data_IF_814843421168
#
_entry.id   IF_814843421168
#
_cell.length_a   1.000
_cell.length_b   1.000
_cell.length_c   1.000
_cell.angle_alpha   90.00
_cell.angle_beta   90.00
_cell.angle_gamma   90.00
#
_symmetry.space_group_name_H-M   'P 1'
#
loop_
_entity.id
_entity.type
_entity.pdbx_description
1 polymer ?
#
# COMPACT_ATOMS: atom_id res chain seq x y z
N UNK A 1 -40.23 -26.70 33.82
CA UNK A 1 -39.47 -25.14 33.99
C UNK A 1 -38.01 -25.77 33.73
N UNK A 2 -37.39 -26.32 33.85
CA UNK A 2 -35.86 -26.77 33.70
C UNK A 2 -35.88 -27.11 32.32
N UNK A 3 -36.81 -27.37 31.24
CA UNK A 3 -36.62 -27.88 30.11
C UNK A 3 -36.66 -25.84 29.58
N UNK A 4 -37.46 -25.34 29.80
CA UNK A 4 -37.43 -24.12 29.28
C UNK A 4 -35.78 -23.38 29.25
N UNK A 5 -35.41 -23.36 30.69
CA UNK A 5 -34.15 -22.87 30.86
C UNK A 5 -33.06 -23.99 30.74
N UNK A 6 -33.12 -25.21 30.15
CA UNK A 6 -31.45 -25.27 28.92
C UNK A 6 -31.70 -25.13 27.36
N UNK A 7 -33.26 -24.94 27.15
CA UNK A 7 -33.43 -24.61 26.20
C UNK A 7 -32.63 -22.86 25.31
N UNK A 8 -33.04 -22.24 26.93
CA UNK A 8 -32.45 -20.88 27.02
C UNK A 8 -31.02 -20.64 26.96
N UNK A 9 -30.31 -21.22 27.60
CA UNK A 9 -28.90 -21.27 27.48
C UNK A 9 -28.69 -21.98 26.14
N UNK A 10 -28.94 -22.80 25.75
CA UNK A 10 -28.64 -23.38 24.04
C UNK A 10 -28.63 -22.29 23.27
N UNK A 11 -29.83 -21.31 23.31
CA UNK A 11 -30.50 -20.41 22.54
C UNK A 11 -29.36 -19.50 22.62
N UNK A 12 -28.82 -19.19 24.16
CA UNK A 12 -27.94 -17.57 23.94
C UNK A 12 -26.28 -18.03 23.47
N UNK A 13 -25.94 -19.32 23.71
CA UNK A 13 -25.01 -20.19 23.37
C UNK A 13 -24.71 -20.02 21.75
N UNK A 14 -26.10 -20.62 20.99
CA UNK A 14 -26.46 -20.29 19.72
C UNK A 14 -25.70 -19.01 18.81
N UNK A 15 -26.94 -18.28 19.11
CA UNK A 15 -26.83 -16.73 19.21
C UNK A 15 -25.56 -15.90 19.32
N UNK A 16 -24.98 -16.57 20.36
CA UNK A 16 -23.22 -15.84 20.91
C UNK A 16 -22.10 -16.42 20.05
N UNK A 17 -22.29 -17.25 19.40
CA UNK A 17 -21.36 -18.36 18.58
C UNK A 17 -21.98 -17.56 17.06
N UNK A 18 -22.72 -17.32 16.37
CA UNK A 18 -23.75 -16.91 14.91
C UNK A 18 -22.96 -15.29 14.96
N UNK A 19 -23.03 -14.31 16.35
CA UNK A 19 -22.60 -12.70 16.60
C UNK A 19 -21.26 -13.10 15.94
N UNK A 20 -20.65 -13.76 16.72
CA UNK A 20 -18.64 -13.73 16.53
C UNK A 20 -18.43 -13.93 15.11
N UNK A 21 -19.19 -15.07 14.80
CA UNK A 21 -18.71 -15.15 12.95
C UNK A 21 -19.23 -14.20 12.21
N UNK A 22 -20.15 -13.47 12.60
CA UNK A 22 -20.43 -12.70 11.71
C UNK A 22 -19.54 -10.99 11.53
N UNK A 23 -19.40 -11.20 13.00
CA UNK A 23 -18.17 -10.10 13.04
C UNK A 23 -16.89 -10.16 12.35
N UNK A 24 -16.60 -11.34 12.54
CA UNK A 24 -15.19 -11.86 11.92
C UNK A 24 -15.62 -11.82 10.09
N UNK A 25 -16.61 -12.49 10.04
CA UNK A 25 -16.93 -12.08 8.25
C UNK A 25 -17.09 -11.01 8.26
N UNK A 26 -17.38 -9.76 8.27
CA UNK A 26 -17.19 -8.30 8.22
C UNK A 26 -16.14 -7.75 8.03
N UNK A 27 -15.46 -8.17 9.62
CA UNK A 27 -13.99 -7.75 9.50
C UNK A 27 -12.64 -8.06 8.24
N UNK A 28 -13.09 -9.75 7.77
CA UNK A 28 -12.09 -10.26 6.84
C UNK A 28 -12.48 -9.84 5.64
N UNK A 29 -14.07 -9.47 5.34
CA UNK A 29 -14.10 -8.66 3.92
C UNK A 29 -14.11 -6.92 3.68
N UNK A 30 -13.88 -6.21 5.27
CA UNK A 30 -13.66 -4.85 4.70
C UNK A 30 -11.44 -4.86 4.39
N UNK A 31 -11.15 -6.08 5.34
CA UNK A 31 -9.46 -6.18 4.99
C UNK A 31 -9.63 -6.58 3.93
N UNK A 32 -10.08 -7.54 3.36
CA UNK A 32 -9.65 -7.91 2.01
C UNK A 32 -10.04 -6.94 0.61
N UNK A 33 -11.08 -6.14 0.70
CA UNK A 33 -11.65 -4.59 0.47
C UNK A 33 -10.20 -3.98 0.40
N UNK A 34 -9.45 -3.66 1.68
CA UNK A 34 -8.65 -2.68 1.55
C UNK A 34 -7.41 -2.87 0.84
N UNK A 35 -6.94 -4.44 0.85
CA UNK A 35 -5.66 -5.38 0.10
C UNK A 35 -5.89 -4.85 -1.19
N UNK A 36 -6.74 -5.33 -1.70
CA UNK A 36 -7.56 -5.02 -3.35
C UNK A 36 -7.08 -3.50 -3.49
N UNK A 37 -7.69 -2.78 -3.20
CA UNK A 37 -7.69 -1.19 -3.25
C UNK A 37 -6.03 -0.36 -3.30
N UNK A 38 -5.28 -0.88 -1.98
CA UNK A 38 -4.21 -0.65 -1.97
C UNK A 38 -3.31 -1.53 -2.92
N UNK A 39 -3.62 -2.53 -3.68
CA UNK A 39 -2.77 -3.19 -4.60
C UNK A 39 -3.18 -2.13 -6.08
N UNK A 40 -4.53 -1.80 -6.09
CA UNK A 40 -4.90 -1.14 -7.55
C UNK A 40 -4.21 0.15 -7.50
N UNK A 41 -4.08 0.88 -6.04
CA UNK A 41 -3.51 2.22 -6.21
C UNK A 41 -2.13 1.59 -6.35
N UNK A 42 -1.65 0.72 -5.83
CA UNK A 42 0.00 0.92 -6.17
C UNK A 42 0.31 0.27 -8.05
N UNK A 43 -0.43 -0.54 -8.21
CA UNK A 43 -0.51 -0.57 -10.00
C UNK A 43 -0.70 0.53 -10.77
N UNK A 44 -1.56 1.51 -10.26
CA UNK A 44 -1.95 2.51 -11.11
C UNK A 44 -0.64 3.48 -11.35
N UNK A 45 -0.26 3.98 -9.95
CA UNK A 45 1.21 4.36 -10.27
C UNK A 45 2.36 3.58 -10.87
N UNK A 46 2.63 2.56 -10.52
CA UNK A 46 3.28 1.78 -11.55
C UNK A 46 2.75 1.69 -12.82
N UNK A 47 2.02 1.94 -13.38
CA UNK A 47 1.65 2.04 -14.74
C UNK A 47 2.04 3.50 -15.44
N UNK A 48 1.89 4.33 -14.57
CA UNK A 48 2.23 5.65 -14.75
C UNK A 48 3.89 5.71 -15.33
N UNK A 49 4.62 5.38 -13.93
CA UNK A 49 6.09 5.44 -14.25
C UNK A 49 6.35 4.21 -15.09
N UNK A 50 5.95 3.27 -15.79
CA UNK A 50 6.43 2.25 -16.70
C UNK A 50 6.03 2.93 -17.88
N UNK A 51 4.67 3.91 -17.92
CA UNK A 51 4.08 4.28 -19.28
C UNK A 51 5.73 5.29 -19.91
N UNK A 52 6.35 5.53 -19.09
CA UNK A 52 7.64 6.61 -19.66
C UNK A 52 8.93 5.44 -19.63
N UNK A 53 9.94 6.30 -20.88
CA UNK A 53 11.23 5.72 -21.16
C UNK A 53 12.02 5.47 -19.80
N UNK A 54 12.97 4.76 -19.42
CA UNK A 54 14.04 4.52 -18.29
C UNK A 54 14.58 5.29 -18.14
N UNK A 55 15.24 6.45 -19.16
CA UNK A 55 16.03 7.97 -18.83
C UNK A 55 14.79 9.01 -19.13
N UNK A 56 14.07 8.37 -19.21
CA UNK A 56 13.44 9.72 -18.26
C UNK A 56 13.02 10.19 -17.43
N UNK A 57 13.43 11.85 -17.34
CA UNK A 57 13.52 12.77 -16.07
C UNK A 57 12.39 13.32 -15.60
N UNK A 58 11.13 12.92 -16.85
CA UNK A 58 10.01 13.80 -16.79
C UNK A 58 9.11 13.30 -15.31
N UNK A 59 8.80 14.36 -14.71
CA UNK A 59 7.91 14.51 -13.60
C UNK A 59 6.43 13.97 -13.87
N UNK A 60 5.24 12.74 -13.61
CA UNK A 60 3.96 12.86 -13.75
C UNK A 60 3.29 13.61 -12.75
N UNK A 61 2.22 14.18 -13.44
CA UNK A 61 1.19 14.32 -12.56
C UNK A 61 -0.29 13.16 -12.05
N UNK A 62 -0.58 12.98 -11.01
CA UNK A 62 -1.50 11.89 -10.91
C UNK A 62 -2.54 12.77 -10.23
N UNK A 63 -3.78 13.28 -10.26
CA UNK A 63 -5.06 13.37 -9.97
C UNK A 63 -5.79 12.24 -8.78
N UNK A 64 -5.91 12.53 -7.53
CA UNK A 64 -6.62 11.77 -6.62
C UNK A 64 -8.25 12.43 -6.76
N UNK A 65 -9.21 11.22 -6.57
CA UNK A 65 -10.31 11.53 -6.69
C UNK A 65 -11.07 12.90 -6.02
N UNK A 66 -10.22 12.94 -4.68
CA UNK A 66 -10.85 14.49 -3.88
C UNK A 66 -10.02 15.29 -4.81
N UNK A 67 -9.59 15.33 -6.09
CA UNK A 67 -8.83 16.53 -7.18
C UNK A 67 -7.53 17.11 -6.86
N UNK A 68 -6.85 16.53 -5.57
CA UNK A 68 -5.31 16.41 -5.33
C UNK A 68 -4.28 16.20 -6.20
N UNK A 69 -3.73 17.02 -7.23
CA UNK A 69 -2.54 17.11 -7.78
C UNK A 69 -1.39 16.45 -7.41
N UNK A 70 -0.91 15.10 -7.33
CA UNK A 70 0.34 14.81 -7.08
C UNK A 70 1.86 14.41 -8.03
N UNK A 71 2.96 15.22 -7.85
CA UNK A 71 3.48 14.84 -8.57
C UNK A 71 4.86 13.75 -8.05
N UNK A 72 4.53 13.15 -9.60
CA UNK A 72 5.68 11.91 -9.14
C UNK A 72 7.08 11.81 -9.61
N UNK A 73 7.82 11.46 -8.88
CA UNK A 73 9.39 11.75 -9.89
C UNK A 73 9.46 10.23 -10.21
N UNK A 74 10.47 10.02 -11.54
CA UNK A 74 11.09 9.71 -12.28
C UNK A 74 11.87 9.18 -12.20
N UNK A 75 12.66 10.19 -11.94
CA UNK A 75 14.13 9.87 -11.93
C UNK A 75 14.50 8.69 -10.73
N UNK A 76 15.57 7.72 -11.15
CA UNK A 76 16.39 6.52 -10.59
C UNK A 76 17.39 7.17 -10.47
N UNK A 77 18.52 6.31 -9.22
CA UNK A 77 20.30 6.29 -9.34
C UNK A 77 20.46 5.24 -9.29
N UNK A 78 21.57 4.87 -10.24
CA UNK A 78 22.17 3.53 -9.94
C UNK A 78 23.03 3.03 -9.03
N UNK A 79 22.27 1.70 -7.96
CA UNK A 79 22.69 1.58 -7.17
C UNK A 79 24.04 1.28 -7.07
N UNK A 80 24.82 2.05 -5.95
CA UNK A 80 25.92 1.88 -5.49
C UNK A 80 26.23 0.74 -5.41
N UNK A 81 27.44 0.37 -6.11
CA UNK A 81 28.21 -1.09 -6.26
C UNK A 81 28.83 -0.95 -4.42
N UNK A 82 28.79 -2.11 -3.92
CA UNK A 82 29.45 -2.66 -2.75
C UNK A 82 29.08 -1.79 -1.26
N UNK A 83 27.52 -1.30 -1.43
CA UNK A 83 26.41 -1.30 -0.38
C UNK A 83 26.18 -2.61 -0.06
N UNK A 84 26.66 -3.45 0.92
CA UNK A 84 26.41 -4.71 1.30
C UNK A 84 24.80 -4.65 1.93
N UNK A 85 23.33 -5.18 1.02
CA UNK A 85 22.75 -5.54 1.19
C UNK A 85 21.42 -4.47 1.31
N UNK A 86 21.98 -3.22 1.17
CA UNK A 86 21.16 -2.22 0.92
C UNK A 86 20.60 -1.57 -0.64
N UNK A 87 19.60 -1.86 -0.89
CA UNK A 87 19.10 -1.78 -1.96
C UNK A 87 19.10 0.48 -1.82
N UNK A 88 19.62 0.97 -2.84
CA UNK A 88 19.53 1.98 -3.28
C UNK A 88 19.19 2.85 -4.25
N UNK A 89 18.07 3.21 -4.50
CA UNK A 89 17.48 4.39 -5.28
C UNK A 89 17.19 5.81 -5.26
N UNK A 90 16.65 6.30 -5.87
CA UNK A 90 15.91 7.55 -6.01
C UNK A 90 14.26 7.15 -5.05
N UNK A 91 14.56 7.98 -3.76
CA UNK A 91 12.66 7.48 -3.16
C UNK A 91 12.94 7.01 -2.03
N UNK A 92 11.51 6.61 -1.71
CA UNK A 92 11.60 6.01 0.02
C UNK A 92 12.52 4.98 0.03
N UNK A 93 13.28 4.89 1.50
CA UNK A 93 14.17 3.85 1.63
C UNK A 93 13.29 2.57 1.41
N UNK A 94 14.36 1.44 1.18
CA UNK A 94 14.02 0.14 1.08
C UNK A 94 14.91 -0.79 2.14
N UNK A 95 13.94 -2.11 2.61
CA UNK A 95 14.57 -2.84 3.47
C UNK A 95 15.46 -3.50 2.96
N UNK A 96 17.05 -4.20 3.48
CA UNK A 96 17.31 -5.98 3.20
C UNK A 96 16.85 -6.46 2.35
N UNK A 97 15.48 -6.72 2.06
CA UNK A 97 14.57 -7.57 1.13
C UNK A 97 14.37 -6.88 0.16
N UNK A 98 14.74 -5.91 0.15
CA UNK A 98 14.54 -4.58 -1.38
C UNK A 98 12.87 -4.66 -1.27
N UNK A 99 12.37 -4.25 -0.56
CA UNK A 99 10.58 -3.90 -0.30
C UNK A 99 10.75 -2.18 0.49
N UNK A 100 9.91 -1.13 0.35
CA UNK A 100 9.49 0.01 1.17
C UNK A 100 9.76 -0.91 2.43
N UNK A 101 10.77 0.59 3.11
CA UNK A 101 10.62 0.68 4.09
C UNK A 101 9.54 1.77 5.19
N UNK A 102 8.76 0.72 6.03
CA UNK A 102 7.70 1.13 6.42
C UNK A 102 7.87 2.22 7.79
N UNK A 103 9.07 2.12 8.43
CA UNK A 103 9.74 2.30 9.50
C UNK A 103 10.44 4.13 9.12
N UNK A 104 10.73 4.74 8.06
CA UNK A 104 10.22 5.84 7.52
C UNK A 104 9.33 6.52 7.83
N UNK A 105 9.32 7.66 8.43
CA UNK A 105 8.77 8.52 8.63
C UNK A 105 8.49 8.77 7.22
N UNK A 106 6.99 9.42 6.94
CA UNK A 106 6.37 10.00 5.56
C UNK A 106 7.37 11.24 5.31
N UNK A 107 7.21 12.31 6.28
CA UNK A 107 8.13 13.48 5.94
C UNK A 107 9.57 13.06 5.04
N UNK A 108 10.09 11.83 5.68
CA UNK A 108 11.76 11.65 5.28
C UNK A 108 11.80 10.85 4.32
N UNK A 109 10.44 10.80 3.57
CA UNK A 109 10.25 10.36 1.95
C UNK A 109 11.17 11.68 1.23
N UNK A 110 11.80 11.58 0.11
CA UNK A 110 12.03 12.50 -0.67
C UNK A 110 11.20 13.36 -1.13
N UNK A 111 10.69 14.22 -2.08
CA UNK A 111 9.73 14.86 -2.33
C UNK A 111 9.42 14.48 -3.94
N UNK A 112 8.13 13.70 -4.28
CA UNK A 112 7.88 13.48 -5.01
C UNK A 112 8.06 12.01 -5.24
N UNK A 113 8.28 11.11 -4.26
CA UNK A 113 8.43 9.96 -4.11
C UNK A 113 7.57 9.26 -2.97
N UNK A 114 6.83 9.67 -2.38
CA UNK A 114 5.38 9.45 -1.50
C UNK A 114 4.09 10.35 -2.05
N UNK A 115 3.13 9.80 -1.82
CA UNK A 115 2.24 10.74 -1.80
C UNK A 115 0.72 9.69 -1.13
N UNK A 116 -0.30 10.56 -0.50
CA UNK A 116 -1.37 10.57 0.30
C UNK A 116 -2.79 10.49 -0.58
N UNK A 117 -2.49 9.52 -1.36
CA UNK A 117 -3.44 9.09 -2.78
C UNK A 117 -4.89 8.92 -1.54
N UNK A 118 -5.49 10.25 -2.29
CA UNK A 118 -7.47 9.47 -2.00
C UNK A 118 -7.72 8.73 -3.04
N UNK A 119 -8.46 7.27 -2.48
CA UNK A 119 -9.58 6.61 -3.01
C UNK A 119 -10.84 7.04 -2.85
N UNK A 120 -12.15 7.02 -3.57
CA UNK A 120 -13.06 7.49 -3.02
C UNK A 120 -14.22 6.20 -3.46
N UNK A 121 -14.04 5.25 -3.08
CA UNK A 121 -14.94 3.91 -2.78
C UNK A 121 -16.18 4.26 -3.27
N UNK A 122 -16.91 3.02 -3.73
CA UNK A 122 -18.82 2.94 -3.81
C UNK A 122 -19.08 3.48 -3.00
N UNK A 123 -20.04 4.49 -2.79
CA UNK A 123 -20.72 5.18 -1.67
C UNK A 123 -20.60 6.29 -0.70
N UNK A 124 -19.32 7.00 -1.33
CA UNK A 124 -18.50 8.24 -0.96
C UNK A 124 -17.75 8.42 -0.11
N UNK A 125 -17.24 6.84 0.54
CA UNK A 125 -15.88 6.43 1.50
C UNK A 125 -14.88 6.78 0.93
N UNK A 126 -14.37 7.88 2.07
CA UNK A 126 -12.76 8.00 1.43
C UNK A 126 -12.19 7.21 1.86
N UNK A 127 -11.17 6.80 1.35
CA UNK A 127 -9.82 6.20 1.90
C UNK A 127 -8.77 6.72 1.42
N UNK A 128 -7.40 7.16 2.56
CA UNK A 128 -6.52 7.75 2.15
C UNK A 128 -5.49 6.60 1.76
N UNK A 129 -4.78 6.40 1.22
CA UNK A 129 -3.41 5.37 0.70
C UNK A 129 -2.30 6.44 1.08
N UNK A 130 -1.26 5.91 1.94
CA UNK A 130 -0.17 6.19 1.76
C UNK A 130 1.17 5.16 0.81
N UNK A 131 0.63 6.04 -0.28
CA UNK A 131 2.13 5.50 -1.51
C UNK A 131 3.49 5.79 -1.38
N UNK A 132 4.37 4.61 -1.81
CA UNK A 132 5.98 5.42 -1.62
C UNK A 132 6.60 4.30 -2.35
N UNK A 133 7.37 4.74 -3.22
CA UNK A 133 8.00 4.02 -4.05
C UNK A 133 9.79 4.34 -4.17
N UNK A 134 10.82 3.57 -4.83
CA UNK A 134 11.60 3.91 -5.13
C UNK A 134 12.62 3.31 -6.29
N UNK A 135 13.12 4.29 -7.25
CA UNK A 135 13.46 4.02 -8.48
C UNK A 135 15.23 3.60 -8.57
N UNK A 136 15.45 2.15 -9.22
CA UNK A 136 16.74 1.59 -8.86
C UNK A 136 17.22 1.68 -10.91
N UNK A 137 18.23 2.78 -11.62
CA UNK A 137 18.36 2.83 -12.62
C UNK A 137 19.23 1.39 -12.60
N UNK A 138 19.12 0.77 -13.24
CA UNK A 138 20.11 -0.90 -13.86
C UNK A 138 20.66 -0.56 -15.13
N UNK A 139 20.39 0.38 -16.01
CA UNK A 139 21.07 0.30 -17.30
C UNK A 139 20.50 2.04 -17.73
N UNK A 140 20.89 2.10 -18.94
CA UNK A 140 20.89 3.55 -19.47
C UNK A 140 19.41 3.63 -20.24
N UNK A 141 18.92 2.01 -20.21
CA UNK A 141 17.68 1.89 -21.18
C UNK A 141 16.71 0.68 -19.75
N UNK A 142 17.44 0.72 -18.67
CA UNK A 142 16.37 -0.51 -17.95
C UNK A 142 16.27 0.59 -16.29
N UNK A 143 14.80 0.26 -15.60
CA UNK A 143 14.84 0.54 -14.41
C UNK A 143 13.90 -0.10 -13.60
N UNK A 144 14.37 -0.09 -12.63
CA UNK A 144 13.58 -1.12 -11.14
C UNK A 144 12.74 -0.21 -10.63
N UNK A 145 11.14 -0.31 -10.48
CA UNK A 145 10.19 0.30 -9.66
C UNK A 145 10.01 -0.10 -8.70
N UNK A 146 9.85 -0.12 -7.19
CA UNK A 146 9.15 -0.76 -5.92
C UNK A 146 8.52 0.42 -5.51
N UNK A 147 7.15 0.17 -5.64
CA UNK A 147 6.28 0.57 -5.22
C UNK A 147 5.11 -0.15 -4.28
N UNK A 148 5.05 0.48 -2.71
CA UNK A 148 4.20 -0.11 -1.93
C UNK A 148 3.00 1.02 -1.45
N UNK A 149 1.70 0.18 -1.17
CA UNK A 149 1.01 1.52 -0.76
C UNK A 149 0.62 0.73 0.42
N UNK A 150 -0.16 1.48 1.23
CA UNK A 150 -1.10 1.22 2.74
C UNK A 150 -2.33 2.33 3.22
N UNK A 151 -3.34 1.82 3.53
CA UNK A 151 -4.24 2.95 4.15
C UNK A 151 -3.52 3.69 5.20
N UNK A 152 -4.05 5.11 4.92
CA UNK A 152 -3.50 5.63 6.29
C UNK A 152 -4.36 5.41 7.19
N UNK A 153 -3.59 5.50 9.11
CA UNK A 153 -4.37 5.21 9.99
C UNK A 153 -4.22 3.79 10.33
N UNK A 154 -3.81 2.83 9.59
CA UNK A 154 -3.21 1.51 10.43
C UNK A 154 -2.06 1.33 10.91
N UNK A 155 -2.02 2.18 11.61
CA UNK A 155 -1.17 2.28 12.66
C UNK A 155 -1.03 1.53 14.01
N UNK A 156 0.03 0.55 14.06
CA UNK A 156 0.38 -0.45 14.91
C UNK A 156 0.03 0.03 16.10
N UNK A 157 -1.82 0.37 16.62
CA UNK A 157 -1.74 0.99 18.00
C UNK A 157 -2.53 -0.30 18.46
N UNK A 158 -2.26 -0.98 18.97
CA UNK A 158 -2.83 -2.34 19.56
C UNK A 158 -3.62 -3.04 19.34
N UNK A 159 -4.16 -2.73 18.22
CA UNK A 159 -5.34 -4.04 17.61
C UNK A 159 -4.71 -4.43 16.68
N UNK A 160 -5.19 -5.81 16.64
CA UNK A 160 -5.15 -6.43 15.39
C UNK A 160 -5.03 -6.20 14.16
N UNK A 161 -5.03 -5.10 13.79
CA UNK A 161 -4.58 -4.08 11.88
C UNK A 161 -3.32 -4.38 11.43
N UNK A 162 -2.88 -5.76 10.72
CA UNK A 162 -2.09 -6.11 10.24
C UNK A 162 -2.52 -6.20 8.75
N UNK A 163 -2.41 -4.42 8.48
CA UNK A 163 -3.01 -4.68 7.16
C UNK A 163 -1.18 -4.40 6.19
N UNK A 164 -1.33 -5.74 5.31
CA UNK A 164 0.14 -6.06 4.87
C UNK A 164 -0.03 -4.91 3.31
N UNK A 165 0.86 -4.13 3.29
CA UNK A 165 1.39 -3.08 2.14
C UNK A 165 1.34 -4.03 1.18
N UNK A 166 0.61 -3.54 -0.05
CA UNK A 166 0.80 -4.05 -1.47
C UNK A 166 2.68 -3.84 -1.86
N UNK A 167 3.04 -4.60 -2.07
CA UNK A 167 4.06 -4.54 -2.47
C UNK A 167 3.86 -4.68 -4.33
N UNK A 168 4.96 -3.89 -4.94
CA UNK A 168 4.80 -4.09 -6.44
C UNK A 168 6.58 -3.92 -6.93
N UNK A 169 6.29 -4.92 -7.96
CA UNK A 169 8.17 -4.54 -8.74
C UNK A 169 7.60 -4.49 -9.82
N UNK A 170 8.42 -3.91 -10.63
CA UNK A 170 8.61 -4.37 -11.93
C UNK A 170 9.81 -3.55 -12.68
N UNK A 171 10.44 -4.48 -13.67
CA UNK A 171 11.74 -3.58 -14.43
C UNK A 171 10.91 -3.14 -15.42
N UNK A 172 11.18 -2.15 -16.40
CA UNK A 172 10.86 -1.63 -17.19
C UNK A 172 11.77 -1.25 -18.07
N UNK A 173 12.23 -1.10 -19.33
CA UNK A 173 13.03 -0.66 -20.25
C UNK A 173 12.48 -0.55 -21.78
N UNK A 174 13.64 -0.32 -22.43
CA UNK A 174 13.11 0.19 -23.95
C UNK A 174 14.67 0.95 -24.12
#
# INVERSE_FOLDING_TARGET
>A
MLESLIAMIVLAIGLGGLSSLLMASLYTNHRSSQDTSSTMVAEHVLEQISALPANSATALTVTDCAGTAWNISTQGHAQAAGSGGSYGGDGATLTSGGVIDWTQAYGAVPAGYAMQYVDCGNGGRQTVYDVRWDLITMSSYARMAIISARPTGATVNGGLRFVMPANLRTIGGM
#
